data_IF_937516781900
#
_entry.id   IF_937516781900
#
_cell.length_a   1.000
_cell.length_b   1.000
_cell.length_c   1.000
_cell.angle_alpha   90.00
_cell.angle_beta   90.00
_cell.angle_gamma   90.00
#
_symmetry.space_group_name_H-M   'P 1'
#
loop_
_entity.id
_entity.type
_entity.pdbx_description
1 polymer ?
#
# COMPACT_ATOMS: atom_id res chain seq x y z
N UNK A 1 15.35 14.78 -12.83
CA UNK A 1 14.58 16.32 -13.57
C UNK A 1 14.56 16.77 -12.09
N UNK A 2 14.92 18.57 -12.05
CA UNK A 2 14.54 19.45 -11.15
C UNK A 2 13.52 19.97 -11.10
N UNK A 3 12.47 20.73 -9.99
CA UNK A 3 11.69 21.44 -10.61
C UNK A 3 11.62 22.08 -9.74
N UNK A 4 10.99 23.13 -9.68
CA UNK A 4 10.69 24.28 -8.88
C UNK A 4 9.21 24.41 -8.26
N UNK A 5 9.23 24.32 -6.82
CA UNK A 5 7.61 24.60 -6.18
C UNK A 5 8.07 25.95 -6.11
N UNK A 6 7.02 26.70 -5.86
CA UNK A 6 6.89 28.23 -5.11
C UNK A 6 5.43 27.74 -4.15
N UNK A 7 5.75 28.32 -2.89
CA UNK A 7 5.08 28.37 -2.18
C UNK A 7 4.77 29.32 -1.22
N UNK A 8 3.73 30.23 -0.37
CA UNK A 8 3.82 31.25 0.13
C UNK A 8 5.36 32.31 0.02
N UNK A 9 5.78 32.28 -1.69
CA UNK A 9 6.58 33.40 -1.41
C UNK A 9 8.14 32.86 -1.33
N UNK A 10 8.50 31.31 -1.12
CA UNK A 10 9.82 30.50 -0.91
C UNK A 10 9.40 29.52 -1.80
N UNK A 11 10.72 29.81 -2.92
CA UNK A 11 10.87 28.70 -3.75
C UNK A 11 11.61 27.48 -3.13
N UNK A 12 10.95 26.02 -3.67
CA UNK A 12 11.64 24.69 -2.67
C UNK A 12 12.08 24.08 -3.92
N UNK A 13 13.38 23.74 -4.50
CA UNK A 13 14.35 23.09 -5.25
C UNK A 13 13.56 21.59 -5.13
N UNK A 14 12.89 20.42 -5.76
CA UNK A 14 12.83 18.95 -6.14
C UNK A 14 13.35 18.26 -6.61
N UNK A 15 14.34 17.30 -6.38
CA UNK A 15 14.88 16.12 -7.28
C UNK A 15 13.68 14.92 -7.77
N UNK A 16 13.24 15.32 -8.58
CA UNK A 16 12.33 14.15 -8.78
C UNK A 16 12.75 12.45 -9.35
N UNK A 17 14.17 12.52 -9.63
CA UNK A 17 14.88 11.48 -10.15
C UNK A 17 15.66 10.80 -8.42
N UNK A 18 15.33 11.71 -7.50
CA UNK A 18 16.02 11.67 -6.01
C UNK A 18 15.06 11.60 -5.15
N UNK A 19 13.98 10.92 -5.25
CA UNK A 19 12.97 11.13 -4.29
C UNK A 19 13.69 10.12 -2.55
N UNK A 20 13.34 10.75 -1.37
CA UNK A 20 13.13 10.00 -0.60
C UNK A 20 12.02 9.15 0.01
N UNK A 21 12.65 8.10 0.11
CA UNK A 21 11.49 7.03 0.92
C UNK A 21 11.49 7.31 2.31
N UNK A 22 10.63 8.04 2.55
CA UNK A 22 9.30 7.95 3.97
C UNK A 22 9.05 6.58 4.33
N UNK A 23 8.36 6.00 3.61
CA UNK A 23 7.93 4.57 3.71
C UNK A 23 7.98 3.91 5.27
N UNK A 24 7.32 2.91 5.58
CA UNK A 24 7.84 1.58 6.56
C UNK A 24 7.28 0.70 5.76
N UNK A 25 8.59 0.08 6.01
CA UNK A 25 7.97 -1.78 5.59
C UNK A 25 6.48 -2.14 6.11
N UNK A 26 6.16 -2.91 4.96
CA UNK A 26 4.79 -3.30 5.33
C UNK A 26 4.85 -5.09 5.89
N UNK A 27 4.88 -5.13 7.03
CA UNK A 27 4.94 -6.30 7.65
C UNK A 27 4.20 -6.49 8.75
N UNK A 28 4.88 -6.31 9.85
CA UNK A 28 3.46 -6.70 11.35
C UNK A 28 3.22 -5.52 11.70
N UNK A 29 3.37 -4.40 11.24
CA UNK A 29 2.93 -3.25 11.55
C UNK A 29 1.14 -3.31 11.84
N UNK A 30 0.73 -2.78 13.02
CA UNK A 30 -0.52 -2.67 13.80
C UNK A 30 -0.60 -1.38 14.31
N UNK A 31 -1.69 -0.73 13.63
CA UNK A 31 -2.25 0.53 14.44
C UNK A 31 -4.02 -0.11 14.11
N UNK A 32 -4.20 1.07 15.28
CA UNK A 32 -5.57 0.78 15.08
C UNK A 32 -6.65 -0.14 15.42
N UNK A 33 -5.91 -1.03 16.20
CA UNK A 33 -6.37 -2.91 16.51
C UNK A 33 -6.74 -2.88 15.17
N UNK A 34 -6.12 -2.90 13.90
CA UNK A 34 -6.23 -3.97 12.67
C UNK A 34 -5.64 -5.07 13.16
N UNK A 35 -6.18 -6.49 12.11
CA UNK A 35 -5.14 -7.61 11.69
C UNK A 35 -4.07 -7.17 11.39
N UNK A 36 -3.12 -8.29 11.63
CA UNK A 36 -1.77 -8.17 10.59
C UNK A 36 -2.02 -8.32 9.05
N UNK A 37 -0.93 -8.41 8.50
CA UNK A 37 -1.31 -8.57 6.81
C UNK A 37 -0.86 -10.12 7.02
N UNK A 38 -1.99 -10.73 6.28
CA UNK A 38 -2.30 -11.91 6.01
C UNK A 38 -1.74 -12.30 4.61
N UNK A 39 -0.51 -13.43 4.50
CA UNK A 39 -0.47 -13.99 2.88
C UNK A 39 -0.88 -15.04 3.35
N UNK A 40 -1.78 -15.98 2.35
CA UNK A 40 -1.81 -17.54 2.03
C UNK A 40 -2.17 -17.73 1.12
N UNK A 41 -1.75 -18.82 0.49
CA UNK A 41 -1.97 -19.65 -1.12
C UNK A 41 -3.19 -19.16 -1.38
N UNK A 42 -3.89 -18.66 -2.67
CA UNK A 42 -4.75 -19.20 -3.20
C UNK A 42 -5.23 -20.93 -2.97
N UNK A 43 -6.90 -21.18 -2.99
CA UNK A 43 -6.92 -22.09 -2.62
C UNK A 43 -8.43 -22.37 -4.01
N UNK A 44 -8.52 -22.98 -4.46
CA UNK A 44 -9.72 -23.80 -5.30
C UNK A 44 -10.08 -24.96 -4.80
N UNK A 45 -11.21 -25.21 -5.72
CA UNK A 45 -12.22 -26.66 -5.61
C UNK A 45 -10.76 -27.87 -5.71
N UNK A 46 -9.66 -27.51 -7.38
CA UNK A 46 -8.98 -28.02 -7.90
C UNK A 46 -7.84 -28.07 -7.36
N UNK A 47 -6.88 -26.60 -7.04
CA UNK A 47 -5.83 -26.22 -6.78
C UNK A 47 -5.21 -25.27 -5.59
N UNK A 48 -4.17 -26.07 -4.95
CA UNK A 48 -3.55 -25.20 -3.99
C UNK A 48 -2.37 -24.28 -4.99
N UNK A 49 -2.58 -23.03 -4.64
CA UNK A 49 -1.07 -21.86 -5.06
C UNK A 49 -0.26 -22.31 -4.31
N UNK A 50 0.59 -23.16 -4.19
CA UNK A 50 1.83 -23.48 -3.36
C UNK A 50 2.56 -24.57 -4.02
N UNK A 51 3.63 -24.40 -4.44
CA UNK A 51 4.73 -25.70 -4.77
C UNK A 51 4.71 -26.65 -3.76
N UNK A 52 4.57 -25.67 -2.65
CA UNK A 52 5.22 -26.74 -1.39
C UNK A 52 4.10 -28.00 -1.45
N UNK A 53 2.65 -27.96 -1.58
CA UNK A 53 1.60 -28.24 -1.93
C UNK A 53 1.49 -28.83 -3.56
N UNK A 54 2.47 -29.09 -4.02
CA UNK A 54 2.64 -29.94 -5.49
C UNK A 54 2.23 -28.98 -6.49
N UNK A 55 2.08 -27.46 -6.40
CA UNK A 55 1.07 -27.14 -7.63
C UNK A 55 3.11 -26.29 -8.38
N UNK A 56 2.83 -25.69 -9.85
CA UNK A 56 4.08 -25.54 -10.65
C UNK A 56 4.55 -24.08 -10.42
N UNK A 57 3.48 -23.39 -9.38
CA UNK A 57 4.21 -21.93 -9.23
C UNK A 57 3.11 -21.69 -7.61
N UNK A 58 3.59 -20.79 -6.58
CA UNK A 58 3.14 -20.05 -5.63
C UNK A 58 2.27 -19.24 -6.32
N UNK A 59 1.17 -19.02 -5.58
CA UNK A 59 -0.05 -17.86 -6.33
C UNK A 59 -0.99 -17.28 -4.84
N UNK A 60 -0.69 -16.38 -4.28
CA UNK A 60 -1.00 -16.35 -3.00
C UNK A 60 -2.01 -15.10 -2.58
N UNK A 61 -2.59 -14.92 -1.65
CA UNK A 61 -4.17 -14.03 -2.02
C UNK A 61 -3.08 -12.82 -0.21
N UNK A 62 -3.16 -11.86 -0.81
CA UNK A 62 -2.48 -10.70 0.43
C UNK A 62 -4.11 -10.19 0.86
N UNK A 63 -4.18 -9.92 1.90
CA UNK A 63 -5.27 -9.33 3.03
C UNK A 63 -4.52 -8.20 3.95
N UNK A 64 -4.92 -7.42 3.17
CA UNK A 64 -4.16 -5.92 4.29
C UNK A 64 -5.16 -4.82 4.89
N UNK A 65 -4.83 -3.79 5.77
CA UNK A 65 -5.88 -2.49 5.70
C UNK A 65 -4.84 -1.67 5.79
N UNK A 66 -4.72 -0.89 5.22
CA UNK A 66 -3.63 0.39 4.51
C UNK A 66 -3.55 1.07 5.79
N UNK A 67 -4.97 1.44 6.53
CA UNK A 67 -5.14 2.23 7.66
C UNK A 67 -4.23 2.11 9.13
N UNK A 68 -4.03 0.42 8.49
CA UNK A 68 -3.30 -0.14 10.04
C UNK A 68 -2.39 -0.92 9.57
N UNK A 69 -1.88 -1.04 8.41
CA UNK A 69 -0.33 -2.05 8.00
C UNK A 69 0.22 -1.33 7.31
N UNK A 70 0.41 0.19 6.85
CA UNK A 70 1.52 0.56 6.55
C UNK A 70 1.84 2.29 5.96
N UNK A 71 2.36 2.82 5.83
CA UNK A 71 2.48 4.00 4.99
C UNK A 71 1.64 4.11 3.73
N UNK A 72 0.48 4.46 3.88
CA UNK A 72 -0.77 5.00 2.67
C UNK A 72 -0.72 6.25 2.60
N UNK A 73 -1.43 6.66 1.24
CA UNK A 73 -2.01 7.78 1.00
C UNK A 73 -3.74 7.87 0.95
N UNK A 74 -4.68 9.21 1.79
CA UNK A 74 -5.90 8.98 1.88
C UNK A 74 -6.42 9.73 1.48
N UNK A 75 -7.57 10.07 0.64
CA UNK A 75 -8.29 10.74 -0.03
C UNK A 75 -9.11 11.28 0.96
N UNK A 76 -9.85 12.50 0.50
CA UNK A 76 -11.25 12.33 1.17
C UNK A 76 -12.61 11.76 1.45
N UNK A 77 -12.69 10.74 0.98
CA UNK A 77 -13.49 9.60 0.75
C UNK A 77 -13.50 8.74 2.16
N UNK A 78 -12.13 9.34 3.45
CA UNK A 78 -11.50 8.73 4.51
C UNK A 78 -13.15 8.99 5.34
N UNK A 79 -12.97 9.98 5.55
CA UNK A 79 -14.31 11.29 6.60
C UNK A 79 -14.89 11.92 6.00
N UNK A 80 -15.82 11.60 5.00
CA UNK A 80 -16.87 11.52 3.99
C UNK A 80 -17.67 10.72 3.90
N UNK A 81 -19.17 10.93 3.66
CA UNK A 81 -19.85 10.11 2.95
C UNK A 81 -19.87 9.82 1.64
N UNK A 82 -19.59 10.62 1.09
CA UNK A 82 -19.49 10.38 -0.52
C UNK A 82 -17.88 9.40 -0.49
N UNK A 83 -18.30 8.36 -1.33
CA UNK A 83 -16.85 7.33 -1.70
C UNK A 83 -16.12 8.25 -2.65
N UNK A 84 -15.14 9.17 -2.37
CA UNK A 84 -14.11 9.67 -3.61
C UNK A 84 -12.74 8.28 -3.25
N UNK A 85 -12.35 8.37 -4.51
CA UNK A 85 -11.24 7.93 -4.58
C UNK A 85 -10.11 8.70 -5.37
N UNK A 86 -9.01 7.99 -5.47
CA UNK A 86 -7.73 8.78 -5.31
C UNK A 86 -7.37 9.29 -7.39
N UNK A 87 -8.20 8.10 -7.90
CA UNK A 87 -8.29 8.51 -9.69
C UNK A 87 -9.14 9.11 -10.23
N UNK A 88 -10.20 10.16 -9.33
CA UNK A 88 -11.31 11.22 -9.74
C UNK A 88 -11.13 12.10 -9.49
#
# INVERSE_FOLDING_TARGET
>A
MIITVCHQDVNYSCNLSDPLDISIPMGQVRCFFAPPIEVNPYVSAEFIGSVQAGAPVNFYNIKLNPHGNGTHTEGLGHITLRREILDD
#
